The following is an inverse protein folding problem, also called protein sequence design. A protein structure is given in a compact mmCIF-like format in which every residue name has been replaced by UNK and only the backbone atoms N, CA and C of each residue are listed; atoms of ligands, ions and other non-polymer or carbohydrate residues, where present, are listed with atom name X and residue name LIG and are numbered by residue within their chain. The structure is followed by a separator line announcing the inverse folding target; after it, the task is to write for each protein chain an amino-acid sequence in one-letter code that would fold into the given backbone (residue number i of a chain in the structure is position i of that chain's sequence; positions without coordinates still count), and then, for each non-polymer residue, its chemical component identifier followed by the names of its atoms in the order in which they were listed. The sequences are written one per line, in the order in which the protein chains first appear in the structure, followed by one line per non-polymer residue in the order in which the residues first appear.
data_IF_606523979690
#
_entry.id   IF_606523979690
#
_cell.length_a   1.000
_cell.length_b   1.000
_cell.length_c   1.000
_cell.angle_alpha   90.00
_cell.angle_beta   90.00
_cell.angle_gamma   90.00
#
_symmetry.space_group_name_H-M   'P 1'
#
loop_
_entity.id
_entity.type
_entity.pdbx_description
1 polymer ?
#
# COMPACT_ATOMS: atom_id res chain seq x y z
N UNK A 1 -14.68 -34.91 -21.20
CA UNK A 1 -15.38 -35.93 -20.52
C UNK A 1 -14.99 -35.38 -19.11
N UNK A 2 -16.22 -35.15 -18.65
CA UNK A 2 -16.23 -33.93 -17.36
C UNK A 2 -15.67 -34.97 -16.21
N UNK A 3 -14.20 -35.24 -16.00
CA UNK A 3 -13.70 -36.10 -14.78
C UNK A 3 -14.63 -34.63 -13.67
N UNK A 4 -15.15 -35.84 -12.72
CA UNK A 4 -15.63 -35.73 -11.40
C UNK A 4 -13.95 -35.37 -10.74
N UNK A 5 -14.10 -34.35 -10.10
CA UNK A 5 -13.29 -32.93 -9.15
C UNK A 5 -12.90 -34.46 -7.87
N UNK A 6 -11.89 -34.90 -7.84
CA UNK A 6 -11.50 -35.67 -6.78
C UNK A 6 -11.72 -35.03 -5.15
N UNK A 7 -12.42 -35.76 -4.51
CA UNK A 7 -13.08 -35.67 -3.33
C UNK A 7 -12.61 -36.34 -2.18
N UNK A 8 -12.43 -35.40 -1.01
CA UNK A 8 -11.99 -36.29 0.81
C UNK A 8 -12.74 -37.36 0.91
N UNK A 9 -13.79 -38.28 0.16
CA UNK A 9 -14.12 -39.02 0.14
C UNK A 9 -13.68 -40.30 -0.60
N UNK A 10 -13.28 -39.75 -1.95
CA UNK A 10 -11.94 -40.77 -2.48
C UNK A 10 -10.60 -40.82 -1.52
N UNK A 11 -10.26 -39.85 -1.34
CA UNK A 11 -8.96 -40.18 -0.22
C UNK A 11 -9.39 -41.25 0.55
N UNK A 12 -10.42 -40.82 1.49
CA UNK A 12 -10.87 -41.66 2.78
C UNK A 12 -11.28 -42.57 2.26
N UNK A 13 -11.98 -43.20 1.06
CA UNK A 13 -11.92 -44.55 0.28
C UNK A 13 -10.45 -45.43 0.50
N UNK A 14 -9.04 -44.56 -0.45
CA UNK A 14 -7.87 -44.94 -0.72
C UNK A 14 -7.33 -45.11 0.02
N UNK A 15 -7.62 -44.60 1.48
CA UNK A 15 -6.60 -44.14 2.61
C UNK A 15 -7.16 -45.47 3.56
N UNK A 16 -8.36 -46.31 3.27
CA UNK A 16 -8.72 -47.02 4.05
C UNK A 16 -9.41 -46.19 5.67
N UNK A 17 -9.34 -44.78 5.69
CA UNK A 17 -9.78 -44.46 7.06
C UNK A 17 -11.10 -43.44 6.89
N UNK A 18 -11.58 -42.73 7.89
CA UNK A 18 -13.26 -42.43 7.87
C UNK A 18 -12.52 -40.87 7.15
N UNK A 19 -13.84 -40.36 6.75
CA UNK A 19 -13.18 -38.96 5.97
C UNK A 19 -13.03 -37.69 7.43
N UNK A 20 -13.60 -38.10 9.17
CA UNK A 20 -13.07 -37.48 10.06
C UNK A 20 -11.68 -37.80 10.30
N UNK A 21 -11.35 -38.80 10.10
CA UNK A 21 -9.88 -38.93 10.20
C UNK A 21 -8.98 -38.37 9.27
N UNK A 22 -9.09 -38.46 8.03
CA UNK A 22 -8.86 -37.67 6.47
C UNK A 22 -8.50 -35.91 7.10
N UNK A 23 -9.59 -35.70 7.67
CA UNK A 23 -9.66 -34.05 7.26
C UNK A 23 -9.28 -33.70 8.49
N UNK A 24 -8.71 -34.69 9.67
CA UNK A 24 -7.81 -34.14 10.91
C UNK A 24 -6.11 -34.49 10.48
N UNK A 25 -5.91 -35.35 10.01
CA UNK A 25 -4.48 -35.01 9.17
C UNK A 25 -4.49 -33.82 7.65
N UNK A 26 -5.36 -33.85 6.82
CA UNK A 26 -5.19 -32.19 6.41
C UNK A 26 -5.41 -31.22 7.03
N UNK A 27 -5.65 -30.92 8.66
CA UNK A 27 -6.44 -29.95 9.00
C UNK A 27 -5.28 -29.75 10.28
N UNK A 28 -3.97 -30.94 10.36
CA UNK A 28 -3.12 -30.79 11.40
C UNK A 28 -3.65 -30.90 12.91
N UNK A 29 -5.01 -31.17 12.77
CA UNK A 29 -6.15 -31.18 14.13
C UNK A 29 -5.81 -32.57 15.02
N UNK A 30 -5.78 -31.89 16.05
CA UNK A 30 -5.56 -33.33 17.46
C UNK A 30 -4.22 -34.23 17.27
N UNK A 31 -4.15 -35.24 18.18
CA UNK A 31 -2.92 -36.64 17.76
C UNK A 31 -3.33 -37.33 17.11
N UNK A 32 -2.84 -37.73 15.64
CA UNK A 32 -3.26 -38.40 14.66
C UNK A 32 -2.27 -39.71 14.77
N UNK A 33 -2.41 -40.93 14.96
CA UNK A 33 -0.90 -41.89 14.58
C UNK A 33 -0.33 -41.66 13.56
N UNK A 34 1.25 -41.67 13.41
CA UNK A 34 1.90 -41.71 12.55
C UNK A 34 1.66 -42.41 11.32
N UNK A 35 1.26 -43.84 11.35
CA UNK A 35 0.95 -44.71 10.50
C UNK A 35 -0.35 -44.19 9.56
N UNK A 36 -1.42 -43.44 9.99
CA UNK A 36 -2.66 -43.28 9.62
C UNK A 36 -2.23 -41.46 8.80
N UNK A 37 -1.40 -41.06 9.47
CA UNK A 37 -0.97 -39.67 9.10
C UNK A 37 -0.17 -39.88 7.27
N UNK A 38 0.67 -41.02 7.50
CA UNK A 38 1.38 -41.40 6.77
C UNK A 38 0.30 -42.42 5.21
N UNK A 39 -0.63 -42.98 5.52
CA UNK A 39 -1.33 -43.62 4.91
C UNK A 39 -2.56 -42.59 3.78
N UNK A 40 -2.93 -41.57 4.94
CA UNK A 40 -3.51 -40.57 4.29
C UNK A 40 -3.24 -39.46 3.23
N UNK A 41 -1.51 -39.22 3.64
CA UNK A 41 -0.70 -38.25 2.51
C UNK A 41 -0.79 -38.92 1.41
N UNK A 42 -0.46 -40.52 1.37
CA UNK A 42 -0.10 -40.91 0.47
C UNK A 42 -1.13 -41.00 -0.58
N UNK A 43 -2.61 -41.55 0.31
CA UNK A 43 -3.38 -41.29 -0.66
C UNK A 43 -3.78 -39.77 -1.64
N UNK A 44 -3.43 -38.90 -0.63
CA UNK A 44 -3.77 -37.47 -1.31
C UNK A 44 -2.97 -37.35 -2.55
N UNK A 45 -1.75 -37.48 -2.55
CA UNK A 45 -0.75 -37.58 -3.53
C UNK A 45 -0.75 -38.61 -4.90
N UNK A 46 -1.34 -39.84 -4.34
CA UNK A 46 -1.10 -40.47 -5.69
C UNK A 46 -2.99 -39.85 -6.35
N UNK A 47 -3.82 -39.54 -5.34
CA UNK A 47 -5.17 -38.90 -6.07
C UNK A 47 -4.77 -38.04 -6.40
N UNK A 48 -4.08 -36.70 -6.52
CA UNK A 48 -3.32 -35.60 -6.73
C UNK A 48 -4.79 -34.89 -6.32
N UNK A 49 -4.98 -35.35 -4.67
CA UNK A 49 -6.01 -34.39 -4.51
C UNK A 49 -6.14 -33.24 -3.80
N UNK A 50 -6.32 -31.87 -3.76
CA UNK A 50 -6.37 -31.05 -3.41
C UNK A 50 -7.69 -30.33 -2.72
N UNK A 51 -7.33 -30.06 -1.18
CA UNK A 51 -8.62 -29.53 -0.55
C UNK A 51 -9.39 -28.86 -1.20
N UNK A 52 -10.36 -28.87 -1.06
CA UNK A 52 -11.54 -27.77 -1.63
C UNK A 52 -11.84 -26.33 -0.56
N UNK A 53 -10.85 -25.54 -0.45
CA UNK A 53 -11.08 -24.36 0.19
C UNK A 53 -12.25 -24.03 0.39
N UNK A 54 -13.57 -23.92 -0.61
CA UNK A 54 -15.08 -23.87 -0.06
C UNK A 54 -15.32 -24.79 0.99
N UNK A 55 -15.10 -25.97 0.78
CA UNK A 55 -15.48 -27.00 1.97
C UNK A 55 -14.56 -26.66 3.22
N UNK A 56 -13.81 -26.54 3.25
CA UNK A 56 -12.51 -26.33 4.56
C UNK A 56 -13.60 -24.81 4.95
N UNK A 57 -13.75 -23.57 4.39
CA UNK A 57 -14.29 -22.68 4.73
C UNK A 57 -15.35 -22.40 5.76
N UNK A 58 -16.28 -23.59 5.22
CA UNK A 58 -18.06 -24.27 5.56
C UNK A 58 -17.60 -25.59 6.78
N UNK A 59 -16.55 -25.81 7.10
CA UNK A 59 -15.86 -26.64 8.43
C UNK A 59 -15.64 -26.06 9.89
N UNK A 60 -14.48 -24.72 8.98
CA UNK A 60 -13.98 -23.79 10.09
C UNK A 60 -14.39 -22.21 10.01
N UNK A 61 -15.36 -22.01 9.78
CA UNK A 61 -15.83 -21.07 9.67
C UNK A 61 -14.62 -19.55 9.13
N UNK A 62 -13.84 -20.32 8.72
CA UNK A 62 -12.52 -19.25 8.05
C UNK A 62 -12.23 -19.50 6.64
N UNK A 63 -11.74 -18.47 6.00
CA UNK A 63 -11.32 -19.03 4.97
C UNK A 63 -9.53 -18.84 4.87
N UNK A 64 -8.88 -18.51 5.43
CA UNK A 64 -7.85 -18.02 5.89
C UNK A 64 -7.36 -17.34 4.67
N UNK A 65 -8.44 -16.47 4.60
CA UNK A 65 -7.75 -15.41 3.20
C UNK A 65 -8.28 -14.02 3.77
N UNK A 66 -6.93 -13.15 3.42
CA UNK A 66 -7.53 -11.14 3.84
C UNK A 66 -7.52 -10.63 2.38
N UNK A 67 -8.66 -9.74 2.42
CA UNK A 67 -8.92 -9.17 1.69
C UNK A 67 -8.00 -7.87 1.28
N UNK A 68 -7.56 -7.42 -0.19
CA UNK A 68 -6.28 -5.73 0.09
C UNK A 68 -7.37 -5.20 -1.05
N UNK A 69 -7.13 -4.18 -0.66
CA UNK A 69 -8.36 -3.35 -2.04
C UNK A 69 -7.69 -2.10 -1.55
N UNK A 70 -7.04 -1.68 -2.98
CA UNK A 70 -6.40 -0.64 -3.22
C UNK A 70 -6.51 0.19 -4.21
N UNK A 71 -6.64 1.59 -4.04
CA UNK A 71 -6.76 2.14 -5.13
C UNK A 71 -6.17 2.18 -6.77
N UNK A 72 -4.78 2.00 -6.49
CA UNK A 72 -4.02 1.77 -7.77
C UNK A 72 -3.24 0.36 -7.18
N UNK A 73 -2.43 -0.11 -8.38
CA UNK A 73 -1.73 -1.01 -8.30
C UNK A 73 -0.44 -0.85 -9.04
N UNK A 74 -0.34 0.51 -10.13
CA UNK A 74 0.83 0.83 -10.56
C UNK A 74 1.97 1.80 -9.74
N UNK A 75 3.12 1.66 -10.04
CA UNK A 75 4.22 2.06 -9.46
C UNK A 75 4.69 1.33 -8.28
N UNK A 76 5.79 1.31 -7.64
CA UNK A 76 6.79 0.75 -6.87
C UNK A 76 6.09 0.94 -5.25
N UNK A 77 5.27 2.15 -4.93
CA UNK A 77 5.11 2.09 -3.59
C UNK A 77 4.10 0.69 -3.54
N UNK A 78 2.77 0.78 -4.43
CA UNK A 78 1.98 -0.66 -4.12
C UNK A 78 2.32 -1.76 -3.92
N UNK A 79 3.53 -2.26 -4.91
CA UNK A 79 4.18 -3.12 -4.98
C UNK A 79 5.19 -3.69 -3.52
N UNK A 80 5.51 -2.80 -2.97
CA UNK A 80 6.62 -3.09 -1.95
C UNK A 80 5.68 -3.14 -0.74
N UNK A 81 4.21 -2.23 -0.75
CA UNK A 81 3.26 -2.00 0.52
C UNK A 81 2.71 -3.91 0.31
N UNK A 82 2.31 -4.64 -0.64
CA UNK A 82 1.52 -5.68 -0.96
C UNK A 82 2.67 -6.87 -0.90
N UNK A 83 3.92 -6.43 -0.98
CA UNK A 83 5.14 -7.34 -0.53
C UNK A 83 5.24 -7.43 0.95
N UNK A 84 5.26 -6.72 1.15
CA UNK A 84 5.44 -6.47 2.93
C UNK A 84 4.08 -7.31 3.79
N UNK A 85 2.45 -6.78 2.93
CA UNK A 85 1.04 -7.51 3.15
C UNK A 85 1.54 -8.99 2.98
N UNK A 86 1.97 -9.52 1.68
CA UNK A 86 2.12 -10.70 1.14
C UNK A 86 2.88 -11.84 2.43
N UNK A 87 4.62 -11.05 2.60
CA UNK A 87 5.44 -12.03 3.94
C UNK A 87 4.48 -12.16 5.08
N UNK A 88 4.31 -11.17 5.91
CA UNK A 88 3.22 -11.24 7.02
C UNK A 88 1.88 -12.11 7.06
N UNK A 89 0.91 -12.38 5.76
CA UNK A 89 0.04 -12.76 5.87
C UNK A 89 0.40 -14.63 5.92
N UNK A 90 1.53 -14.84 4.80
CA UNK A 90 2.33 -15.97 4.49
C UNK A 90 2.47 -16.69 5.53
N UNK A 91 3.39 -15.78 6.38
CA UNK A 91 4.23 -16.20 7.83
C UNK A 91 2.86 -16.47 8.72
N UNK A 92 1.76 -16.34 8.78
CA UNK A 92 0.80 -16.36 9.36
C UNK A 92 -0.03 -17.45 8.71
N UNK A 93 -0.17 -18.09 7.73
CA UNK A 93 -0.87 -18.79 6.66
C UNK A 93 -2.28 -18.56 6.57
N UNK A 94 -2.17 -17.31 6.14
CA UNK A 94 -3.17 -16.31 4.97
C UNK A 94 -2.93 -16.05 3.70
N UNK A 95 -3.57 -16.43 2.70
CA UNK A 95 -3.66 -15.74 1.24
C UNK A 95 -4.09 -14.61 1.48
N UNK A 96 -3.48 -13.62 0.04
CA UNK A 96 -3.92 -12.34 0.01
C UNK A 96 -5.11 -12.51 -0.94
N UNK A 97 -6.34 -11.52 -1.29
CA UNK A 97 -7.31 -11.18 -2.28
C UNK A 97 -7.02 -9.82 -2.58
N UNK A 98 -5.96 -9.73 -4.00
CA UNK A 98 -6.16 -7.69 -4.18
C UNK A 98 -7.24 -7.60 -5.14
N UNK A 99 -7.76 -6.42 -4.66
CA UNK A 99 -8.52 -6.09 -5.85
C UNK A 99 -8.17 -4.59 -5.89
N UNK A 100 -7.93 -4.09 -7.67
CA UNK A 100 -7.98 -2.28 -7.27
C UNK A 100 -9.15 -1.97 -7.79
N UNK A 101 -8.88 -0.13 -7.46
CA UNK A 101 -10.30 0.15 -7.30
C UNK A 101 -10.31 1.61 -9.08
N UNK A 102 -9.50 1.59 -8.86
CA UNK A 102 -8.96 2.38 -10.26
C UNK A 102 -9.36 3.65 -9.54
N UNK A 103 -9.21 4.30 -8.46
CA UNK A 103 -9.53 5.18 -7.46
C UNK A 103 -10.89 5.64 -7.48
N UNK A 104 -11.79 4.97 -8.16
CA UNK A 104 -13.57 4.78 -8.46
C UNK A 104 -13.64 4.29 -7.17
N UNK A 105 -14.47 5.16 -6.91
CA UNK A 105 -15.61 5.00 -5.36
C UNK A 105 -16.34 3.84 -5.18
N UNK A 106 -16.97 3.70 -6.77
CA UNK A 106 -18.03 2.85 -6.94
C UNK A 106 -17.63 1.01 -7.01
N UNK A 107 -16.38 1.02 -7.57
CA UNK A 107 -15.39 -0.16 -7.46
C UNK A 107 -15.07 -0.45 -6.34
N UNK A 108 -14.75 0.20 -5.25
CA UNK A 108 -14.44 0.07 -3.78
C UNK A 108 -15.70 -0.65 -3.31
N UNK A 109 -16.53 -0.01 -3.73
CA UNK A 109 -18.20 -0.99 -3.00
C UNK A 109 -18.35 -2.29 -3.70
N UNK A 110 -18.12 -2.24 -4.69
CA UNK A 110 -18.37 -3.45 -5.36
C UNK A 110 -17.00 -4.85 -5.09
N UNK A 111 -16.11 -4.05 -4.44
CA UNK A 111 -14.73 -5.16 -4.51
C UNK A 111 -15.37 -5.23 -2.78
N UNK A 112 -15.44 -4.33 -1.97
CA UNK A 112 -15.75 -5.12 -0.50
C UNK A 112 -16.44 -6.01 -0.79
N UNK A 113 -18.16 -5.80 -1.71
CA UNK A 113 -19.24 -6.48 -1.41
C UNK A 113 -18.75 -8.03 -1.92
N UNK A 114 -17.76 -7.91 -3.29
CA UNK A 114 -17.68 -9.17 -4.00
C UNK A 114 -16.59 -10.12 -2.60
N UNK A 115 -15.91 -9.27 -2.01
CA UNK A 115 -14.58 -10.22 -0.31
C UNK A 115 -15.92 -10.83 0.77
N UNK A 116 -16.92 -10.28 0.72
CA UNK A 116 -18.09 -11.02 1.89
C UNK A 116 -18.04 -12.38 1.56
N UNK A 117 -17.94 -12.96 2.76
CA UNK A 117 -17.90 -14.65 2.87
C UNK A 117 -16.31 -15.27 2.33
N UNK A 118 -15.76 -14.66 1.54
CA UNK A 118 -14.42 -14.77 1.07
C UNK A 118 -13.08 -14.70 1.62
N UNK A 119 -13.09 -13.78 2.68
CA UNK A 119 -12.29 -12.94 3.62
C UNK A 119 -12.36 -12.98 4.92
N UNK A 120 -11.60 -13.44 6.11
CA UNK A 120 -12.28 -13.18 7.37
C UNK A 120 -11.78 -11.70 7.58
N UNK A 121 -11.37 -11.21 7.06
CA UNK A 121 -10.85 -8.96 7.09
C UNK A 121 -10.48 -9.00 5.76
N UNK A 122 -9.93 -7.38 5.88
CA UNK A 122 -10.31 -6.48 4.72
C UNK A 122 -8.69 -5.00 5.16
N UNK A 123 -8.11 -5.35 4.62
CA UNK A 123 -7.14 -3.99 4.63
C UNK A 123 -7.38 -3.49 3.29
N UNK A 124 -7.94 -2.00 3.57
CA UNK A 124 -8.60 -0.94 2.45
C UNK A 124 -7.44 0.39 2.83
N UNK A 125 -7.16 0.91 1.52
CA UNK A 125 -6.67 1.84 0.93
C UNK A 125 -7.28 2.69 0.27
N UNK A 126 -8.36 3.80 0.96
CA UNK A 126 -9.14 4.46 -0.23
C UNK A 126 -8.82 6.30 0.72
N UNK A 127 -7.35 6.33 0.36
CA UNK A 127 -7.39 8.31 0.18
C UNK A 127 -8.38 9.01 0.01
N UNK A 128 -8.85 8.33 -1.31
CA UNK A 128 -9.94 9.61 -1.93
C UNK A 128 -11.53 9.59 -1.61
N UNK A 129 -11.63 8.41 -0.41
CA UNK A 129 -13.30 8.71 -0.49
C UNK A 129 -13.10 9.12 1.19
N UNK A 130 -14.61 10.07 0.80
CA UNK A 130 -14.91 10.68 2.15
C UNK A 130 -15.51 9.89 3.02
N UNK A 131 -15.03 9.84 4.57
CA UNK A 131 -15.32 9.26 5.67
C UNK A 131 -16.64 8.79 5.50
N UNK A 132 -17.73 9.32 5.51
CA UNK A 132 -19.07 8.76 4.86
C UNK A 132 -19.66 7.69 4.28
N UNK A 133 -18.93 7.91 3.15
CA UNK A 133 -19.09 7.01 2.13
C UNK A 133 -17.98 5.64 2.16
N UNK A 134 -17.08 5.60 3.07
CA UNK A 134 -15.91 4.91 3.34
C UNK A 134 -16.87 4.00 4.65
N UNK A 135 -17.33 4.53 5.62
CA UNK A 135 -18.36 3.94 6.79
C UNK A 135 -19.48 2.99 6.13
N UNK A 136 -20.14 3.45 5.02
CA UNK A 136 -21.30 2.87 4.19
C UNK A 136 -20.82 1.99 3.36
N UNK A 137 -19.47 1.75 2.91
CA UNK A 137 -19.55 0.91 2.04
C UNK A 137 -18.43 -0.49 2.88
N UNK A 138 -18.54 -0.15 3.82
CA UNK A 138 -17.80 -1.15 4.94
C UNK A 138 -18.43 -2.42 4.93
N UNK A 139 -18.53 -3.46 5.05
CA UNK A 139 -19.39 -5.02 5.16
C UNK A 139 -19.72 -5.14 7.10
N UNK A 140 -20.56 -4.97 7.51
CA UNK A 140 -20.82 -5.10 8.64
C UNK A 140 -20.23 -6.37 9.28
N UNK A 141 -19.32 -6.86 10.67
CA UNK A 141 -18.98 -7.67 11.23
C UNK A 141 -17.80 -8.26 10.63
N UNK A 142 -16.97 -7.58 9.54
CA UNK A 142 -15.90 -7.95 9.08
C UNK A 142 -14.89 -7.44 9.34
N UNK A 143 -13.45 -7.78 10.15
CA UNK A 143 -12.59 -6.72 10.40
C UNK A 143 -11.98 -5.87 9.51
N UNK A 144 -11.71 -4.82 9.20
CA UNK A 144 -11.48 -4.08 8.40
C UNK A 144 -9.93 -2.68 9.43
N UNK A 145 -9.28 -2.95 8.87
CA UNK A 145 -7.99 -1.99 9.14
C UNK A 145 -7.56 -1.07 7.63
N UNK A 146 -7.52 0.39 8.00
CA UNK A 146 -7.54 1.31 7.18
C UNK A 146 -5.97 2.07 7.01
N UNK A 147 -5.65 2.15 5.63
CA UNK A 147 -4.16 2.62 5.16
C UNK A 147 -4.13 3.73 4.46
N UNK A 148 -3.30 4.62 4.91
CA UNK A 148 -3.46 6.16 4.18
C UNK A 148 -4.85 6.90 4.19
N UNK A 149 -5.85 6.47 5.12
CA UNK A 149 -7.69 7.25 4.72
C UNK A 149 -7.66 8.20 6.18
N UNK A 150 -8.33 8.46 6.19
CA UNK A 150 -8.62 9.65 6.79
C UNK A 150 -9.38 8.70 8.50
N UNK A 151 -8.60 8.60 9.57
CA UNK A 151 -9.19 7.49 10.42
C UNK A 151 -10.33 8.32 10.97
N UNK A 152 -11.16 7.06 11.79
CA UNK A 152 -12.24 7.55 12.49
C UNK A 152 -11.89 6.74 13.84
N UNK A 153 -12.08 6.67 14.56
CA UNK A 153 -11.97 6.69 16.33
C UNK A 153 -12.83 4.81 15.92
N UNK A 154 -13.43 4.38 15.45
CA UNK A 154 -14.34 3.10 14.90
C UNK A 154 -13.30 2.26 14.58
N UNK A 155 -11.93 3.02 13.59
CA UNK A 155 -11.65 1.52 13.11
C UNK A 155 -9.96 2.02 13.70
N UNK A 156 -9.01 0.44 13.41
CA UNK A 156 -7.59 0.92 13.28
C UNK A 156 -7.47 1.42 11.83
N UNK A 157 -6.40 2.56 11.90
CA UNK A 157 -5.78 3.31 10.57
C UNK A 157 -4.04 3.21 10.68
N UNK A 158 -3.74 2.99 10.08
CA UNK A 158 -2.05 3.07 9.53
C UNK A 158 -1.78 4.55 8.46
N UNK A 159 -1.20 5.21 8.93
CA UNK A 159 -1.05 6.66 8.21
C UNK A 159 0.87 6.75 7.92
N UNK A 160 0.92 7.83 7.01
CA UNK A 160 2.21 8.17 6.85
C UNK A 160 2.11 9.14 7.10
N UNK A 161 3.36 9.63 8.56
CA UNK A 161 3.76 11.43 8.71
C UNK A 161 4.27 12.50 7.21
N UNK A 162 3.10 12.59 6.85
CA UNK A 162 3.08 13.38 5.53
C UNK A 162 4.28 14.71 6.27
N UNK A 163 3.45 14.89 6.82
CA UNK A 163 3.66 16.70 7.48
C UNK A 163 5.25 17.08 8.13
N UNK A 164 5.93 15.60 8.99
CA UNK A 164 7.24 15.49 9.30
C UNK A 164 8.37 15.29 8.25
N UNK A 165 7.66 15.08 7.36
CA UNK A 165 8.92 14.69 5.88
C UNK A 165 8.31 15.58 4.98
N UNK A 166 7.17 16.48 4.62
CA UNK A 166 7.26 17.75 3.91
C UNK A 166 7.85 18.43 4.38
N UNK A 167 7.86 18.97 5.68
CA UNK A 167 8.41 19.94 6.60
C UNK A 167 10.05 20.01 6.39
N UNK A 168 10.19 18.69 6.70
CA UNK A 168 11.98 18.26 6.70
C UNK A 168 12.31 18.87 5.48
N UNK A 169 12.10 18.76 4.37
CA UNK A 169 12.35 18.19 2.53
C UNK A 169 12.08 19.74 2.41
N UNK A 170 11.13 20.58 2.74
CA UNK A 170 10.85 21.97 2.58
C UNK A 170 12.28 22.93 2.76
N UNK A 171 12.56 22.41 4.67
CA UNK A 171 13.74 23.22 5.26
C UNK A 171 14.95 23.32 4.40
N UNK A 172 15.43 21.51 3.78
CA UNK A 172 16.51 21.48 3.32
C UNK A 172 16.52 21.88 2.13
N UNK A 173 15.66 22.27 1.31
CA UNK A 173 16.10 23.05 -0.05
C UNK A 173 15.59 24.34 0.54
N UNK A 174 15.26 24.91 1.55
CA UNK A 174 15.56 26.08 1.30
C UNK A 174 16.58 26.46 2.27
N UNK A 175 17.50 25.47 3.02
CA UNK A 175 18.69 25.65 3.86
C UNK A 175 19.69 25.60 2.46
N UNK A 176 19.69 24.69 1.49
CA UNK A 176 20.40 24.48 0.02
C UNK A 176 20.41 25.75 -0.67
N UNK A 177 20.10 26.96 -0.62
CA UNK A 177 19.49 28.02 -1.30
C UNK A 177 18.76 28.27 -2.18
N UNK A 178 17.62 27.39 -2.31
CA UNK A 178 16.35 26.60 -3.35
C UNK A 178 15.41 28.31 -3.31
N UNK A 179 15.17 29.10 -3.70
CA UNK A 179 14.19 30.09 -3.20
C UNK A 179 12.60 29.61 -4.29
N UNK A 180 12.85 29.04 -5.55
CA UNK A 180 11.41 29.27 -6.04
C UNK A 180 11.31 27.74 -6.07
N UNK A 181 10.77 27.07 -5.23
CA UNK A 181 10.34 25.47 -5.01
C UNK A 181 8.71 25.60 -5.50
N UNK A 182 8.82 24.38 -6.07
CA UNK A 182 7.00 24.07 -6.65
C UNK A 182 6.88 22.44 -6.55
N UNK A 183 5.57 22.80 -5.70
CA UNK A 183 5.28 21.38 -5.28
C UNK A 183 4.41 20.84 -6.58
N UNK A 184 4.75 19.49 -6.76
CA UNK A 184 3.89 18.58 -7.61
C UNK A 184 2.87 17.93 -7.60
N UNK A 185 2.09 17.98 -6.64
CA UNK A 185 1.38 17.85 -5.90
C UNK A 185 0.49 16.15 -6.58
N UNK A 186 0.25 14.83 -5.84
CA UNK A 186 -0.69 13.94 -6.36
C UNK A 186 -2.99 15.16 -6.65
N UNK A 187 -3.68 14.42 -7.01
CA UNK A 187 -5.07 14.41 -7.28
C UNK A 187 -5.50 15.26 -5.56
N UNK A 188 -5.95 16.01 -5.73
CA UNK A 188 -6.23 17.15 -4.35
C UNK A 188 -7.52 16.11 -3.69
N UNK A 189 -8.28 15.13 -4.12
CA UNK A 189 -9.24 14.59 -3.58
C UNK A 189 -8.19 13.44 -2.81
N UNK A 190 -6.96 13.08 -3.08
CA UNK A 190 -6.55 12.32 -2.20
C UNK A 190 -5.97 13.04 -0.58
N UNK A 191 -6.18 12.17 0.31
CA UNK A 191 -5.73 12.76 1.23
C UNK A 191 -4.29 12.97 1.80
N UNK A 192 -3.69 12.31 1.30
CA UNK A 192 -2.01 12.32 1.17
C UNK A 192 -1.45 13.61 0.34
N UNK A 193 -2.38 13.31 -0.62
CA UNK A 193 -2.05 14.70 -1.51
C UNK A 193 -2.51 15.97 -1.31
N UNK A 194 -3.10 15.79 -0.57
CA UNK A 194 -4.13 17.21 0.22
C UNK A 194 -3.02 17.74 1.64
N UNK A 195 -2.99 16.88 2.51
CA UNK A 195 -1.89 16.88 4.00
C UNK A 195 -0.30 17.35 3.10
N UNK A 196 0.09 16.35 1.81
CA UNK A 196 1.96 17.09 1.61
C UNK A 196 1.49 19.06 1.31
N UNK A 197 0.41 18.64 -0.17
CA UNK A 197 0.29 20.34 -0.39
C UNK A 197 0.22 21.34 0.61
N UNK A 198 -0.62 21.00 1.62
CA UNK A 198 -0.83 22.13 2.64
C UNK A 198 0.17 22.01 3.45
N UNK A 199 0.83 21.01 4.15
CA UNK A 199 2.41 21.11 4.54
C UNK A 199 3.57 21.97 3.76
N UNK A 200 3.30 21.88 2.88
CA UNK A 200 4.14 22.32 1.70
C UNK A 200 4.25 24.14 1.70
N UNK A 201 2.25 24.34 2.32
CA UNK A 201 2.22 25.52 2.16
C UNK A 201 2.27 26.55 3.42
N UNK A 202 2.34 25.36 4.06
CA UNK A 202 2.34 25.75 5.48
C UNK A 202 4.02 26.16 6.00
N UNK A 203 4.99 25.17 6.14
CA UNK A 203 6.06 25.26 5.88
C UNK A 203 7.06 26.43 5.17
N UNK A 204 6.60 26.45 4.25
CA UNK A 204 7.03 28.08 3.45
C UNK A 204 6.01 29.11 3.69
N UNK A 205 5.06 29.67 4.28
CA UNK A 205 4.45 30.40 5.12
C UNK A 205 5.32 30.99 6.19
N UNK A 206 5.84 29.65 7.05
CA UNK A 206 6.52 30.38 7.80
C UNK A 206 8.08 30.50 7.83
N UNK A 207 8.22 29.98 6.92
CA UNK A 207 9.86 29.69 7.13
C UNK A 207 10.40 30.88 5.43
N UNK A 208 9.56 31.33 4.57
CA UNK A 208 10.07 31.62 3.71
C UNK A 208 9.10 32.59 3.03
N UNK A 209 8.28 33.99 3.71
CA UNK A 209 6.96 34.39 4.11
C UNK A 209 6.67 34.99 2.55
N UNK A 210 7.99 35.32 2.28
CA UNK A 210 8.28 36.01 0.99
C UNK A 210 8.51 35.75 0.05
N UNK A 211 8.40 34.41 -0.41
CA UNK A 211 9.13 33.68 -1.78
C UNK A 211 7.67 33.12 -1.78
N UNK A 212 7.26 33.16 -3.38
CA UNK A 212 6.40 32.08 -3.58
C UNK A 212 5.92 30.96 -3.37
N UNK A 213 4.75 30.65 -3.53
CA UNK A 213 4.18 29.09 -2.83
C UNK A 213 3.29 28.94 -4.52
N UNK A 214 3.84 28.06 -4.93
CA UNK A 214 3.26 26.97 -5.90
C UNK A 214 3.04 25.53 -5.90
N UNK A 215 1.69 25.15 -6.35
CA UNK A 215 1.10 24.15 -6.16
C UNK A 215 0.83 23.93 -7.47
N UNK A 216 1.03 22.49 -7.79
CA UNK A 216 0.45 22.38 -9.46
C UNK A 216 -0.15 20.60 -9.29
N UNK A 217 -1.26 20.58 -9.85
CA UNK A 217 -1.70 19.09 -9.08
C UNK A 217 -1.64 18.35 -10.62
N UNK A 218 -1.28 16.59 -9.92
CA UNK A 218 -1.23 15.62 -11.37
C UNK A 218 -1.52 14.52 -10.48
N UNK A 219 -0.94 13.53 -10.54
CA UNK A 219 -1.66 12.33 -10.24
C UNK A 219 -1.05 11.07 -9.88
N UNK A 220 0.33 11.35 -8.99
CA UNK A 220 0.84 10.31 -8.45
C UNK A 220 2.17 9.15 -9.49
N UNK A 221 1.73 9.44 -10.88
CA UNK A 221 2.23 8.90 -11.72
C UNK A 221 3.66 9.74 -12.25
N UNK A 222 4.06 9.12 -12.84
CA UNK A 222 5.41 9.53 -13.54
C UNK A 222 5.01 10.57 -14.81
N UNK A 223 4.15 9.86 -15.73
CA UNK A 223 3.02 10.95 -16.60
C UNK A 223 3.20 12.18 -16.43
N UNK A 224 1.91 12.61 -15.38
CA UNK A 224 1.77 13.84 -14.72
C UNK A 224 2.98 14.30 -14.00
N UNK A 225 3.88 13.85 -13.35
CA UNK A 225 5.12 14.41 -13.19
C UNK A 225 5.77 15.00 -14.28
N UNK A 226 6.26 14.28 -15.21
CA UNK A 226 7.00 14.58 -17.06
C UNK A 226 5.54 16.31 -17.60
N UNK A 227 4.22 15.92 -16.91
CA UNK A 227 3.77 16.79 -17.91
C UNK A 227 3.49 18.30 -16.99
N UNK A 228 3.68 18.24 -16.01
CA UNK A 228 3.65 19.08 -14.98
C UNK A 228 5.35 20.04 -15.07
N UNK A 229 6.43 19.04 -15.33
CA UNK A 229 7.65 19.88 -15.28
C UNK A 229 7.80 20.31 -17.30
N UNK A 230 7.29 19.72 -17.76
CA UNK A 230 7.37 20.62 -19.05
C UNK A 230 6.70 21.64 -18.80
N UNK A 231 5.36 21.69 -18.71
CA UNK A 231 4.79 23.43 -18.53
C UNK A 231 5.31 23.76 -17.88
N UNK A 232 5.94 23.43 -16.46
CA UNK A 232 6.86 24.66 -15.85
C UNK A 232 8.24 25.36 -16.61
N UNK A 233 8.40 24.36 -17.80
CA UNK A 233 9.49 24.83 -18.76
C UNK A 233 9.16 25.91 -19.52
N UNK A 234 7.61 25.82 -20.08
CA UNK A 234 7.17 25.80 -21.08
C UNK A 234 6.59 27.75 -20.81
N UNK A 235 6.76 28.00 -19.32
CA UNK A 235 6.23 28.81 -18.76
C UNK A 235 7.23 29.99 -18.76
N UNK A 236 8.60 29.37 -18.78
CA UNK A 236 9.76 30.33 -18.49
C UNK A 236 9.78 30.51 -17.44
N UNK A 237 9.50 30.06 -16.19
CA UNK A 237 9.16 30.94 -15.02
C UNK A 237 10.75 30.36 -14.21
N UNK A 238 11.06 31.03 -13.43
CA UNK A 238 12.31 30.38 -12.43
C UNK A 238 11.89 29.49 -11.55
N UNK A 239 12.53 28.11 -11.73
CA UNK A 239 12.13 26.97 -11.32
C UNK A 239 13.43 26.96 -10.16
N UNK A 240 13.81 26.59 -9.13
CA UNK A 240 15.19 26.26 -8.70
C UNK A 240 14.69 24.76 -7.69
N UNK A 241 13.55 24.45 -7.68
CA UNK A 241 13.54 22.79 -7.43
C UNK A 241 12.04 22.33 -7.16
N UNK A 242 12.10 21.66 -7.59
CA UNK A 242 10.32 20.82 -7.88
C UNK A 242 10.57 19.87 -6.47
N UNK A 243 9.74 20.03 -5.56
CA UNK A 243 9.67 18.99 -4.59
C UNK A 243 7.97 18.01 -5.23
N UNK A 244 8.38 16.85 -5.96
CA UNK A 244 7.57 16.16 -6.01
C UNK A 244 6.95 15.12 -5.10
N UNK A 245 5.63 15.30 -5.26
CA UNK A 245 4.34 14.22 -4.75
C UNK A 245 4.52 13.20 -3.98
N UNK A 246 5.13 12.69 -4.24
CA UNK A 246 6.30 11.28 -4.89
C UNK A 246 7.05 10.63 -5.81
N UNK A 247 8.08 9.69 -5.69
CA UNK A 247 9.10 9.27 -6.12
C UNK A 247 8.29 8.96 -7.57
N UNK A 248 7.27 8.69 -8.30
CA UNK A 248 6.84 8.29 -9.46
C UNK A 248 6.88 9.62 -10.22
N UNK A 249 6.53 11.04 -9.28
CA UNK A 249 6.40 12.15 -10.28
C UNK A 249 7.48 12.35 -10.77
N UNK A 250 8.26 12.23 -9.49
CA UNK A 250 10.02 12.73 -9.30
C UNK A 250 10.70 12.35 -10.60
N UNK A 251 10.38 11.06 -10.78
CA UNK A 251 11.06 9.88 -12.28
C UNK A 251 10.57 11.58 -13.35
N UNK A 252 9.35 11.43 -13.52
CA UNK A 252 8.49 11.66 -14.89
C UNK A 252 9.43 13.44 -14.61
N UNK A 253 9.59 14.19 -13.25
CA UNK A 253 10.13 15.50 -14.07
C UNK A 253 11.75 15.30 -13.86
N UNK A 254 12.19 14.19 -13.52
CA UNK A 254 14.01 14.30 -13.87
C UNK A 254 14.12 13.73 -15.40
N UNK A 255 13.62 12.63 -15.93
CA UNK A 255 13.09 12.85 -17.23
C UNK A 255 13.10 13.88 -18.04
N UNK A 256 12.19 14.76 -18.37
CA UNK A 256 11.42 15.92 -18.93
C UNK A 256 13.02 17.02 -18.47
N UNK A 257 13.54 16.91 -17.33
CA UNK A 257 14.48 17.70 -17.22
C UNK A 257 15.90 17.77 -17.82
N UNK A 258 16.11 16.46 -18.00
CA UNK A 258 17.41 16.17 -18.44
C UNK A 258 17.03 16.05 -20.20
N UNK A 259 15.91 15.92 -20.55
CA UNK A 259 15.47 15.58 -22.20
C UNK A 259 15.63 17.55 -22.60
N UNK A 260 15.39 18.16 -21.79
CA UNK A 260 15.45 19.76 -22.09
C UNK A 260 17.14 20.55 -21.29
N UNK A 261 17.98 19.24 -21.07
CA UNK A 261 19.24 19.30 -20.90
C UNK A 261 19.20 20.74 -19.72
N UNK A 262 18.44 20.26 -18.53
CA UNK A 262 18.50 21.37 -17.67
C UNK A 262 18.90 20.22 -16.44
N UNK A 263 20.39 20.90 -16.03
CA UNK A 263 20.98 20.60 -14.81
C UNK A 263 20.44 20.24 -13.39
N UNK A 264 20.39 18.93 -13.07
CA UNK A 264 20.17 18.59 -11.33
C UNK A 264 21.25 18.18 -11.00
N UNK A 265 21.66 18.84 -9.83
CA UNK A 265 20.97 19.39 -9.25
C UNK A 265 21.37 21.06 -9.45
N UNK A 266 22.20 21.43 -10.37
CA UNK A 266 22.29 22.61 -9.80
C UNK A 266 21.83 23.66 -10.53
N UNK A 267 21.22 23.47 -11.41
CA UNK A 267 19.68 24.46 -11.99
C UNK A 267 18.49 24.42 -11.27
N UNK A 268 18.20 22.40 -11.31
CA UNK A 268 16.62 22.50 -10.72
C UNK A 268 17.07 21.66 -9.62
N UNK A 269 16.95 21.67 -8.49
CA UNK A 269 16.49 20.30 -7.81
C UNK A 269 15.67 19.55 -7.56
N UNK A 270 15.39 18.14 -7.24
CA UNK A 270 14.67 17.59 -7.33
C UNK A 270 14.65 16.86 -6.30
N UNK A 271 13.51 16.76 -5.18
CA UNK A 271 12.83 15.46 -4.38
C UNK A 271 11.76 15.01 -4.39
N UNK A 272 11.35 13.54 -3.86
CA UNK A 272 10.65 12.64 -3.79
C UNK A 272 10.01 12.40 -2.26
N UNK A 273 9.60 11.36 -2.25
CA UNK A 273 8.33 10.94 -1.63
C UNK A 273 8.38 9.75 -1.85
N UNK A 274 8.70 8.62 -0.79
CA UNK A 274 8.36 7.13 -0.72
C UNK A 274 9.80 6.89 -0.53
N UNK A 275 10.84 6.75 -0.74
CA UNK A 275 11.98 6.23 -0.86
C UNK A 275 11.76 4.69 -1.86
N UNK A 276 11.64 4.41 -2.87
CA UNK A 276 11.33 3.31 -3.47
C UNK A 276 12.52 2.94 -4.04
N UNK A 277 12.60 1.59 -4.34
CA UNK A 277 14.12 1.33 -4.85
C UNK A 277 14.13 1.98 -5.95
N UNK A 278 13.69 2.30 -7.05
CA UNK A 278 14.38 2.95 -8.46
C UNK A 278 14.67 4.46 -7.91
N UNK A 279 14.56 5.20 -6.63
CA UNK A 279 15.50 6.39 -6.27
C UNK A 279 16.34 6.36 -5.72
N UNK A 280 17.02 5.04 -5.48
CA UNK A 280 18.51 4.77 -5.04
C UNK A 280 19.02 4.85 -6.44
N UNK A 281 18.40 4.32 -7.71
CA UNK A 281 19.43 4.29 -8.81
C UNK A 281 19.29 5.63 -9.38
N UNK A 282 17.99 6.30 -8.87
CA UNK A 282 17.96 7.72 -9.82
C UNK A 282 18.82 8.64 -8.79
N UNK A 283 19.41 8.31 -7.78
CA UNK A 283 20.22 9.40 -6.63
C UNK A 283 19.22 10.32 -6.30
N UNK A 284 18.05 10.21 -6.53
CA UNK A 284 17.16 10.80 -5.72
C UNK A 284 17.20 10.93 -4.29
N UNK A 285 17.05 12.17 -3.92
CA UNK A 285 16.60 12.86 -2.88
C UNK A 285 15.21 12.53 -2.82
N UNK A 286 14.84 11.89 -1.66
CA UNK A 286 13.35 11.68 -1.49
C UNK A 286 13.09 11.49 0.23
N UNK A 287 11.40 11.57 0.64
CA UNK A 287 11.42 11.13 2.01
C UNK A 287 10.82 9.70 2.06
N UNK A 288 11.72 9.31 2.60
CA UNK A 288 11.69 7.50 2.85
C UNK A 288 10.78 7.25 3.90
N UNK A 289 9.88 6.32 3.59
CA UNK A 289 8.66 5.48 4.31
C UNK A 289 8.89 3.98 3.89
N UNK A 290 9.02 2.79 5.51
CA UNK A 290 9.35 2.07 5.39
C UNK A 290 8.09 1.04 4.84
N UNK A 291 7.97 1.40 3.68
CA UNK A 291 6.78 0.73 3.01
C UNK A 291 6.42 -0.92 3.27
N UNK A 292 7.52 -1.44 3.24
CA UNK A 292 7.29 -2.66 3.67
C UNK A 292 6.99 -2.90 4.81
N UNK A 293 7.72 -2.71 6.22
CA UNK A 293 6.91 -2.15 7.62
C UNK A 293 5.77 -2.13 7.75
N UNK A 294 5.43 -1.09 6.64
CA UNK A 294 3.94 -0.82 6.87
C UNK A 294 2.81 -1.35 6.23
N UNK A 295 3.26 -2.40 5.81
CA UNK A 295 2.23 -3.43 4.95
C UNK A 295 2.50 -4.45 5.59
N UNK A 296 3.45 -4.69 6.15
CA UNK A 296 3.46 -6.20 7.53
C UNK A 296 2.50 -5.84 8.48
N UNK A 297 2.51 -4.50 9.33
CA UNK A 297 2.15 -3.75 10.36
C UNK A 297 0.64 -4.35 10.08
N UNK A 298 -0.05 -3.37 8.77
CA UNK A 298 -1.12 -3.66 8.83
C UNK A 298 -2.14 -5.23 8.77
N UNK A 299 -1.12 -6.32 7.87
CA UNK A 299 -1.42 -7.46 8.40
C UNK A 299 -1.48 -7.98 10.03
N UNK A 300 -0.48 -7.72 10.52
CA UNK A 300 -0.53 -7.81 11.99
C UNK A 300 -1.74 -7.02 12.48
N UNK A 301 -2.02 -5.85 13.02
CA UNK A 301 -2.86 -4.82 13.23
C UNK A 301 -4.35 -5.67 12.75
N UNK A 302 -4.50 -6.06 12.11
CA UNK A 302 -6.05 -6.60 11.24
C UNK A 302 -5.45 -8.16 12.38
N UNK A 303 -4.92 -9.44 11.90
CA UNK A 303 -5.04 -10.41 12.87
C UNK A 303 -5.31 -10.28 14.12
N UNK A 304 -4.74 -9.47 15.05
CA UNK A 304 -4.92 -9.15 16.12
C UNK A 304 -6.54 -8.84 16.09
N UNK A 305 -6.95 -7.96 15.46
CA UNK A 305 -8.24 -7.69 15.81
C UNK A 305 -9.64 -8.58 15.29
N UNK A 306 -8.92 -9.66 14.04
CA UNK A 306 -9.57 -11.05 14.07
C UNK A 306 -9.91 -11.77 15.22
N UNK A 307 -8.73 -11.33 15.96
CA UNK A 307 -8.38 -12.47 17.32
C UNK A 307 -9.07 -12.20 18.43
N UNK A 308 -9.94 -10.79 18.36
CA UNK A 308 -10.77 -9.96 19.10
C UNK A 308 -9.73 -9.10 20.31
N UNK A 309 -8.51 -8.64 19.56
CA UNK A 309 -7.96 -7.70 21.04
C UNK A 309 -8.87 -6.77 21.21
N UNK A 310 -8.57 -6.25 22.62
CA UNK A 310 -9.91 -5.40 23.16
C UNK A 310 -8.92 -4.38 23.20
N UNK A 311 -7.89 -4.08 22.62
CA UNK A 311 -6.91 -2.57 22.60
C UNK A 311 -8.39 -2.06 21.31
N UNK A 312 -8.52 -0.79 22.14
CA UNK A 312 -9.38 0.32 21.37
C UNK A 312 -8.76 0.53 19.94
N UNK A 313 -9.74 0.73 19.13
CA UNK A 313 -9.22 1.21 17.39
C UNK A 313 -8.69 2.50 17.36
N UNK A 314 -7.24 2.76 17.09
CA UNK A 314 -5.82 3.82 16.91
C UNK A 314 -5.96 3.91 15.59
N UNK A 315 -4.92 5.46 15.60
CA UNK A 315 -4.11 5.73 14.32
C UNK A 315 -2.74 5.61 14.66
N UNK A 316 -2.02 4.28 13.83
CA UNK A 316 -0.64 4.42 14.31
C UNK A 316 -0.34 5.19 12.92
N UNK A 317 1.02 6.38 13.62
CA UNK A 317 1.75 7.04 12.37
C UNK A 317 3.23 6.72 12.03
N UNK A 318 3.42 5.99 10.74
CA UNK A 318 4.65 5.66 10.31
C UNK A 318 5.14 6.72 10.18
N UNK A 319 6.21 6.50 10.85
CA UNK A 319 7.82 8.04 10.79
C UNK A 319 7.96 8.07 9.36
N UNK A 320 8.21 9.31 9.16
CA UNK A 320 9.38 9.42 7.83
C UNK A 320 10.89 9.55 8.57
N UNK A 321 11.16 9.65 7.37
CA UNK A 321 13.13 10.52 7.14
C UNK A 321 13.48 10.90 6.41
N UNK A 322 14.44 11.81 5.97
CA UNK A 322 14.92 12.51 4.98
C UNK A 322 16.05 11.40 4.47
N UNK A 323 16.24 11.04 3.11
CA UNK A 323 16.77 10.22 2.33
C UNK A 323 17.89 11.39 1.33
N UNK A 324 19.22 11.64 1.96
CA UNK A 324 19.48 12.73 0.91
C UNK A 324 20.73 12.25 0.07
N UNK A 325 20.27 12.47 -1.31
CA UNK A 325 21.00 12.06 -2.41
C UNK A 325 21.69 13.29 -3.52
N UNK A 326 22.22 12.62 -4.60
CA UNK A 326 22.91 13.91 -5.80
C UNK A 326 21.88 15.11 -6.08
N UNK A 327 20.19 14.36 -5.99
CA UNK A 327 19.18 15.26 -6.92
C UNK A 327 19.19 16.56 -5.88
N UNK A 328 19.99 17.15 -4.59
CA UNK A 328 19.21 18.30 -3.66
C UNK A 328 21.05 18.40 -3.24
N UNK A 329 21.55 18.19 -3.65
CA UNK A 329 22.75 18.67 -3.21
C UNK A 329 23.28 20.31 -3.67
N UNK A 330 23.76 21.23 -2.39
CA UNK A 330 24.01 22.03 -2.84
C UNK A 330 24.62 22.45 -3.80
N UNK A 331 24.29 23.94 -4.85
CA UNK A 331 24.55 24.09 -6.07
C UNK A 331 26.04 24.15 -5.34
N UNK A 332 27.43 24.15 -6.32
CA UNK A 332 28.95 24.17 -6.25
C UNK A 332 29.28 25.36 -6.65
#
# INVERSE_FOLDING_TARGET
VSGSAVTIRDVARLSGFSVASVSRVLNESGKVNPATRESVLNAVRELRYSPNFAARSLSTARSQAIGVVLPDMHGEFFSELVRGMDRMASERGYLLLLSNTHADPLMADHALAAMRGRVDGVILMAPQLPEHDRESALPHGLPVVLINSPGNHARHALRIDNVGGVAAMVRHLLETGRRTIVHLSGAPQNFDAFERAQTYRDAMAQWAPDLPVRVLEGAFDDASGAALTRQLLDEGLPVDAILAGNDMMALGALATLREAGVAVPDRVAVAGFDDVPLAHYLDLSTISVDIVALGMRAVEVLLDTMAGDPAPPRTELSKTRLVLRGTTRPAA
#
